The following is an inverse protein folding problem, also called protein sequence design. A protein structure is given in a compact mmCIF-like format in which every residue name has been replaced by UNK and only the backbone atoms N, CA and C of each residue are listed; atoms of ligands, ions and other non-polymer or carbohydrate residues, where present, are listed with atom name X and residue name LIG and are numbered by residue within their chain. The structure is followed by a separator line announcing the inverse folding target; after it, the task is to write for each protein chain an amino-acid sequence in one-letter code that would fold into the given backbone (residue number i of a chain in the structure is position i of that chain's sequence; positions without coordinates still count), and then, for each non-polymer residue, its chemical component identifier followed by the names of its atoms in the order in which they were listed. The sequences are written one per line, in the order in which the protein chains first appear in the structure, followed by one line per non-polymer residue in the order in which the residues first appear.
data_IF_015153369336
#
_entry.id   IF_015153369336
#
_cell.length_a   1.000
_cell.length_b   1.000
_cell.length_c   1.000
_cell.angle_alpha   90.00
_cell.angle_beta   90.00
_cell.angle_gamma   90.00
#
_symmetry.space_group_name_H-M   'P 1'
#
loop_
_entity.id
_entity.type
_entity.pdbx_description
1 polymer ?
#
# COMPACT_ATOMS: atom_id res chain seq x y z
N UNK A 1 3.20 -6.44 -13.90
CA UNK A 1 4.66 -6.89 -13.21
C UNK A 1 5.75 -6.95 -14.49
N UNK A 2 5.30 -7.22 -15.54
CA UNK A 2 6.39 -7.68 -16.65
C UNK A 2 7.36 -6.87 -17.29
N UNK A 3 6.82 -5.21 -17.48
CA UNK A 3 7.32 -4.45 -18.02
C UNK A 3 8.26 -3.56 -17.71
N UNK A 4 8.95 -3.47 -16.45
CA UNK A 4 9.98 -3.05 -15.86
C UNK A 4 11.42 -4.18 -15.67
N UNK A 5 11.04 -5.39 -15.75
CA UNK A 5 12.30 -6.27 -15.72
C UNK A 5 13.04 -5.97 -16.64
N UNK A 6 12.62 -5.50 -18.14
CA UNK A 6 13.35 -5.41 -19.59
C UNK A 6 14.34 -4.29 -19.60
N UNK A 7 14.05 -3.26 -18.78
CA UNK A 7 15.19 -2.37 -18.94
C UNK A 7 16.10 -2.54 -17.40
N UNK A 8 16.60 -3.39 -16.64
CA UNK A 8 17.45 -3.16 -15.68
C UNK A 8 17.85 -4.65 -15.86
N UNK A 9 19.36 -4.42 -16.02
CA UNK A 9 20.78 -5.78 -16.52
C UNK A 9 20.55 -6.31 -14.84
N UNK A 10 19.49 -6.45 -13.62
CA UNK A 10 19.70 -6.45 -12.71
C UNK A 10 18.09 -7.76 -12.40
N UNK A 11 18.89 -9.14 -11.83
CA UNK A 11 18.01 -10.22 -11.15
C UNK A 11 16.82 -9.37 -9.97
N UNK A 12 15.66 -10.39 -9.38
CA UNK A 12 14.68 -9.32 -8.78
C UNK A 12 15.72 -9.39 -7.57
N UNK A 13 16.42 -10.28 -6.78
CA UNK A 13 17.80 -10.04 -5.79
C UNK A 13 18.24 -9.05 -6.36
N UNK A 14 19.06 -8.88 -6.95
CA UNK A 14 20.04 -7.21 -7.27
C UNK A 14 19.70 -6.34 -6.84
N UNK A 15 18.34 -6.41 -7.72
CA UNK A 15 17.02 -4.60 -7.71
C UNK A 15 16.56 -4.96 -6.00
N UNK A 16 16.47 -6.01 -5.28
CA UNK A 16 16.12 -5.79 -4.44
C UNK A 16 17.32 -5.26 -3.31
N UNK A 17 18.27 -5.88 -3.45
CA UNK A 17 19.38 -5.45 -2.52
C UNK A 17 20.06 -4.28 -2.55
N UNK A 18 19.89 -3.64 -4.11
CA UNK A 18 20.71 -2.23 -4.64
C UNK A 18 19.31 -1.14 -4.16
N UNK A 19 18.21 -0.93 -4.03
CA UNK A 19 17.07 -1.02 -3.72
C UNK A 19 17.21 -0.49 -2.21
N UNK A 20 17.43 -1.65 -1.61
CA UNK A 20 17.40 -1.83 0.10
C UNK A 20 18.89 -0.77 0.13
N UNK A 21 19.78 -1.14 -0.43
CA UNK A 21 21.13 0.11 -0.08
C UNK A 21 21.08 1.23 -0.15
N UNK A 22 20.40 1.63 -1.18
CA UNK A 22 20.38 2.87 -1.33
C UNK A 22 18.86 3.77 -1.12
N UNK A 23 17.97 2.83 -0.10
CA UNK A 23 16.63 3.49 0.75
C UNK A 23 16.63 3.06 2.05
N UNK A 24 17.17 1.92 2.30
CA UNK A 24 17.28 1.28 3.62
C UNK A 24 15.76 0.29 4.27
N UNK A 25 15.10 0.03 3.15
CA UNK A 25 14.14 -0.40 2.81
C UNK A 25 13.86 -1.42 1.91
N UNK A 26 13.06 -2.56 1.94
CA UNK A 26 12.76 -3.05 0.46
C UNK A 26 11.26 -2.77 -0.71
N UNK A 27 12.20 -2.94 -1.89
CA UNK A 27 11.11 -2.70 -2.88
C UNK A 27 9.61 -2.76 -2.19
N UNK A 28 9.38 -3.82 -1.90
CA UNK A 28 7.74 -4.65 -1.11
C UNK A 28 7.40 -3.84 0.11
N UNK A 29 8.24 -3.38 0.85
CA UNK A 29 8.16 -2.16 2.04
C UNK A 29 7.84 -0.85 1.34
N UNK A 30 8.61 -0.18 0.48
CA UNK A 30 8.12 1.12 0.09
C UNK A 30 6.93 0.92 -0.90
N UNK A 31 6.68 0.35 -1.43
CA UNK A 31 5.11 -0.84 -2.33
C UNK A 31 3.88 -0.37 -1.74
N UNK A 32 4.17 -1.01 0.05
CA UNK A 32 3.28 -1.58 0.95
C UNK A 32 3.09 0.05 1.34
N UNK A 33 4.22 0.71 1.65
CA UNK A 33 3.63 2.34 2.36
C UNK A 33 3.04 3.16 1.46
N UNK A 34 3.55 3.28 -0.07
CA UNK A 34 2.76 4.09 -0.79
C UNK A 34 1.32 3.32 -0.97
N UNK A 35 0.66 2.21 -0.66
CA UNK A 35 -0.37 1.36 -0.71
C UNK A 35 -1.17 1.57 0.10
N UNK A 36 -0.87 1.88 1.34
CA UNK A 36 -1.32 2.64 2.70
C UNK A 36 -1.33 3.76 2.52
N UNK A 37 -0.62 4.84 2.30
CA UNK A 37 -0.76 6.03 1.79
C UNK A 37 -1.58 6.17 1.18
N UNK A 38 -2.03 5.83 -0.35
CA UNK A 38 -2.98 6.14 -1.24
C UNK A 38 -4.57 5.69 -0.57
N UNK A 39 -4.67 4.47 0.31
CA UNK A 39 -5.74 4.02 0.94
C UNK A 39 -6.24 4.94 2.06
N UNK A 40 -5.16 5.59 2.97
CA UNK A 40 -5.82 6.49 3.96
C UNK A 40 -6.37 7.67 3.04
N UNK A 41 -5.87 8.44 2.13
CA UNK A 41 -6.37 9.46 1.45
C UNK A 41 -7.17 8.74 1.07
N UNK A 42 -7.67 7.89 0.44
CA UNK A 42 -9.18 7.31 0.10
C UNK A 42 -10.47 6.40 0.92
N UNK A 43 -9.81 6.27 2.29
CA UNK A 43 -10.68 6.45 3.53
C UNK A 43 -11.13 7.79 4.19
N UNK A 44 -10.44 8.86 3.63
CA UNK A 44 -10.49 10.22 4.20
C UNK A 44 -11.55 11.36 3.31
N UNK A 45 -11.62 11.18 2.15
CA UNK A 45 -11.90 11.47 1.16
C UNK A 45 -13.07 11.34 0.41
N UNK A 46 -13.33 10.03 0.54
CA UNK A 46 -14.31 9.05 -0.19
C UNK A 46 -15.34 8.29 0.30
N UNK A 47 -16.26 7.62 -0.18
CA UNK A 47 -17.27 7.06 0.42
C UNK A 47 -17.24 5.42 -0.26
N UNK A 48 -16.41 5.18 -0.83
CA UNK A 48 -15.83 4.07 -1.36
C UNK A 48 -15.99 2.84 -0.10
N UNK A 49 -16.45 1.72 -1.27
CA UNK A 49 -16.19 0.42 -0.16
C UNK A 49 -15.06 -0.35 0.75
N UNK A 50 -14.48 -0.86 1.56
CA UNK A 50 -13.33 -1.51 2.14
C UNK A 50 -12.71 -2.12 0.52
N UNK A 51 -13.30 -3.10 0.27
CA UNK A 51 -12.96 -3.99 -1.24
C UNK A 51 -12.93 -2.92 -2.49
N UNK A 52 -13.44 -1.95 -2.72
CA UNK A 52 -12.99 -0.80 -3.92
C UNK A 52 -12.09 -0.42 -3.40
N UNK A 53 -11.43 0.09 -2.29
CA UNK A 53 -10.63 0.62 -1.81
C UNK A 53 -9.35 -0.28 -1.85
N UNK A 54 -9.11 -1.43 -1.26
CA UNK A 54 -8.36 -2.45 -1.67
C UNK A 54 -7.99 -2.66 -3.33
N UNK A 55 -8.74 -3.22 -3.81
CA UNK A 55 -8.51 -3.31 -5.34
C UNK A 55 -7.91 -1.51 -5.75
N UNK A 56 -8.26 -0.80 -5.67
CA UNK A 56 -7.83 0.53 -6.04
C UNK A 56 -6.45 1.03 -5.56
N UNK A 57 -6.26 0.34 -4.52
CA UNK A 57 -4.91 0.40 -4.08
C UNK A 57 -3.83 -1.13 -4.41
N UNK A 58 -4.65 -1.95 -5.19
CA UNK A 58 -3.67 -3.36 -5.39
C UNK A 58 -3.60 -4.02 -4.48
N UNK A 59 -4.39 -3.95 -3.15
CA UNK A 59 -4.77 -5.58 -2.77
C UNK A 59 -5.12 -6.56 -3.28
N UNK A 60 -4.67 -7.74 -3.14
CA UNK A 60 -5.80 -8.83 -3.89
C UNK A 60 -7.03 -8.99 -3.37
N UNK A 61 -7.38 -9.01 -1.87
CA UNK A 61 -8.73 -8.70 -1.28
C UNK A 61 -8.84 -7.75 -0.17
N UNK A 62 -10.28 -7.46 0.28
CA UNK A 62 -10.59 -6.49 1.28
C UNK A 62 -9.69 -7.23 2.86
N UNK A 63 -9.35 -8.10 3.16
CA UNK A 63 -9.02 -9.46 4.24
C UNK A 63 -7.53 -8.83 4.54
N UNK A 64 -6.88 -9.08 3.34
CA UNK A 64 -5.16 -9.11 3.07
C UNK A 64 -5.15 -7.24 3.26
N UNK A 65 -5.82 -6.36 2.83
CA UNK A 65 -5.79 -4.78 3.23
C UNK A 65 -6.18 -4.90 4.15
N UNK A 66 -7.36 -4.75 4.88
CA UNK A 66 -7.43 -4.57 6.45
C UNK A 66 -6.60 -5.00 7.34
N UNK A 67 -5.81 -6.06 7.23
CA UNK A 67 -4.32 -6.46 7.75
C UNK A 67 -3.28 -5.68 7.86
N UNK A 68 -2.92 -5.66 6.46
CA UNK A 68 -2.06 -4.82 6.05
C UNK A 68 -1.59 -3.32 6.64
N UNK A 69 -3.18 -2.85 6.50
CA UNK A 69 -3.39 -1.21 6.83
C UNK A 69 -3.84 -1.59 8.66
N UNK A 70 -3.94 -2.28 9.17
CA UNK A 70 -3.50 -2.68 10.50
C UNK A 70 -2.58 -2.53 11.14
N UNK A 71 -1.71 -3.41 10.30
CA UNK A 71 -0.49 -3.41 10.95
C UNK A 71 0.61 -2.21 10.42
N UNK A 72 0.16 -1.47 9.29
CA UNK A 72 0.76 -0.41 9.30
C UNK A 72 0.31 1.31 10.00
N UNK A 73 -0.78 0.96 10.30
CA UNK A 73 -1.53 2.29 10.79
C UNK A 73 -1.82 2.34 12.32
N UNK A 74 -1.82 0.60 13.02
CA UNK A 74 -2.33 0.58 13.94
C UNK A 74 -3.75 0.23 14.09
N UNK A 75 -4.84 1.19 13.32
CA UNK A 75 -6.23 0.29 13.16
C UNK A 75 -6.66 0.00 12.64
N UNK A 76 -8.23 -0.20 12.20
CA UNK A 76 -8.66 -1.29 10.93
C UNK A 76 -8.71 -0.18 9.91
N UNK A 77 -9.14 -0.44 8.75
CA UNK A 77 -9.57 0.81 7.78
C UNK A 77 -10.77 1.62 7.99
N UNK A 78 -11.87 0.99 8.65
CA UNK A 78 -13.15 1.41 9.37
C UNK A 78 -12.52 2.24 10.62
N UNK A 79 -12.06 2.39 11.79
CA UNK A 79 -11.83 2.62 12.73
C UNK A 79 -10.68 4.26 12.12
N UNK A 80 -10.14 3.51 11.34
CA UNK A 80 -9.10 4.75 10.72
C UNK A 80 -10.12 6.06 10.04
N UNK A 81 -11.35 5.58 9.27
CA UNK A 81 -12.35 6.13 8.19
C UNK A 81 -13.16 7.45 9.74
N UNK A 82 -13.77 6.63 10.43
CA UNK A 82 -14.36 7.11 11.33
C UNK A 82 -13.61 8.05 11.88
N UNK A 83 -12.66 7.83 12.75
CA UNK A 83 -11.58 9.19 13.25
C UNK A 83 -11.04 10.00 12.32
N UNK A 84 -11.01 10.00 10.73
CA UNK A 84 -10.30 11.36 9.99
C UNK A 84 -10.99 11.35 9.02
N UNK A 85 -12.10 10.89 8.62
CA UNK A 85 -12.99 11.27 7.92
C UNK A 85 -13.54 12.37 8.56
N UNK A 86 -12.94 13.73 8.14
CA UNK A 86 -14.13 15.39 8.44
C UNK A 86 -15.42 15.59 7.89
N UNK A 87 -16.14 15.05 8.58
CA UNK A 87 -17.68 15.38 7.98
C UNK A 87 -17.71 16.62 7.48
N UNK A 88 -18.09 17.13 5.98
CA UNK A 88 -18.25 17.96 5.55
C UNK A 88 -19.80 18.68 5.25
#
# INVERSE_FOLDING_TARGET
VSDLAEQATLSESQLHREFANRFGITPNQYIREVRIGVARHLLETDDLSLTQIASECGFYDQSHFSRQFKTSTGLTPLQYRRRFRSDH
#
